data_IF_959705174488
#
_entry.id   IF_959705174488
#
_cell.length_a   1.000
_cell.length_b   1.000
_cell.length_c   1.000
_cell.angle_alpha   90.00
_cell.angle_beta   90.00
_cell.angle_gamma   90.00
#
_symmetry.space_group_name_H-M   'P 1'
#
loop_
_entity.id
_entity.type
_entity.pdbx_description
1 polymer ?
#
# COMPACT_ATOMS: atom_id res chain seq x y z
N UNK A 1 -1.14 -4.03 -1.73
CA UNK A 1 0.36 -3.76 -1.79
C UNK A 1 0.92 -2.82 -1.42
N UNK A 2 -0.17 -1.64 -1.81
CA UNK A 2 0.58 -0.43 -0.89
C UNK A 2 -0.48 0.42 -0.71
N UNK A 3 -0.19 1.59 0.03
CA UNK A 3 -1.36 2.51 0.30
C UNK A 3 -0.62 3.87 0.07
N UNK A 4 -1.40 5.08 0.30
CA UNK A 4 -0.74 6.73 0.62
C UNK A 4 0.02 6.92 1.77
N UNK A 5 0.95 7.77 1.78
CA UNK A 5 1.42 8.14 3.11
C UNK A 5 1.46 10.02 3.07
N UNK A 6 0.79 10.15 4.35
CA UNK A 6 0.90 11.59 4.31
C UNK A 6 2.19 11.98 5.40
N UNK A 7 2.09 13.57 4.46
CA UNK A 7 3.47 14.10 5.55
C UNK A 7 3.21 14.29 6.83
N UNK A 8 3.50 13.97 7.87
CA UNK A 8 3.47 14.41 9.41
C UNK A 8 1.93 14.45 9.77
N UNK A 9 1.26 13.36 8.81
CA UNK A 9 -0.38 13.21 8.57
C UNK A 9 -0.55 11.78 9.28
N UNK A 10 -1.86 11.22 8.67
CA UNK A 10 -2.07 9.82 8.85
C UNK A 10 -0.90 8.63 7.79
N UNK A 11 -0.57 7.60 8.53
CA UNK A 11 0.00 6.24 7.74
C UNK A 11 -1.19 6.00 6.74
N UNK A 12 -1.96 5.39 6.87
CA UNK A 12 -2.66 5.42 5.60
C UNK A 12 -3.73 6.64 5.17
N UNK A 13 -2.88 7.01 3.92
CA UNK A 13 -3.90 8.49 3.14
C UNK A 13 -4.30 8.07 2.06
N UNK A 14 -4.89 8.45 1.51
CA UNK A 14 -6.01 8.38 0.21
C UNK A 14 -5.59 9.24 -0.41
N UNK A 15 -6.83 9.71 -1.75
CA UNK A 15 -6.96 8.29 -2.51
C UNK A 15 -6.48 7.65 -3.36
N UNK A 16 -4.83 7.33 -3.15
CA UNK A 16 -3.70 6.53 -4.10
C UNK A 16 -4.33 5.50 -3.34
N UNK A 17 -3.91 4.58 -4.21
CA UNK A 17 -2.96 2.93 -3.68
C UNK A 17 -2.45 2.21 -4.79
N UNK A 18 -1.97 1.46 -4.09
CA UNK A 18 -1.52 0.45 -4.79
C UNK A 18 -2.15 -1.13 -4.83
N UNK A 19 -3.40 -1.51 -4.83
CA UNK A 19 -4.38 -2.52 -4.83
C UNK A 19 -5.18 -2.74 -5.53
N UNK A 20 -5.50 -4.21 -5.54
CA UNK A 20 -6.36 -5.22 -6.25
C UNK A 20 -7.95 -4.75 -6.12
N UNK A 21 -8.06 -4.13 -4.89
CA UNK A 21 -9.78 -3.82 -4.28
C UNK A 21 -10.06 -2.77 -5.55
N UNK A 22 -11.59 -3.28 -5.71
CA UNK A 22 -12.54 -2.80 -6.51
C UNK A 22 -12.51 -1.12 -5.79
N UNK A 23 -12.83 -0.30 -6.79
CA UNK A 23 -12.72 1.35 -6.46
C UNK A 23 -11.41 1.79 -6.33
N UNK A 24 -9.93 1.47 -6.40
CA UNK A 24 -9.10 2.25 -6.81
C UNK A 24 -8.99 2.46 -8.10
N UNK A 25 -9.65 3.63 -8.49
CA UNK A 25 -9.90 4.41 -9.20
C UNK A 25 -8.97 5.79 -9.75
N UNK A 26 -8.26 6.13 -8.28
CA UNK A 26 -6.99 7.44 -8.71
C UNK A 26 -5.82 6.60 -9.50
N UNK A 27 -5.25 7.68 -10.56
CA UNK A 27 -4.38 7.19 -11.03
C UNK A 27 -3.30 8.10 -10.09
N UNK A 28 -2.44 7.37 -10.14
CA UNK A 28 -0.84 7.68 -9.50
C UNK A 28 0.03 9.34 -10.24
N UNK A 29 0.32 9.96 -9.85
CA UNK A 29 0.87 11.21 -10.13
C UNK A 29 2.38 11.52 -9.34
N UNK A 30 3.11 12.44 -10.11
CA UNK A 30 4.20 12.64 -9.98
C UNK A 30 4.28 13.56 -8.04
N UNK A 31 5.02 13.03 -7.40
CA UNK A 31 5.03 13.57 -5.83
C UNK A 31 3.91 12.55 -4.83
N UNK A 32 3.15 11.72 -5.41
CA UNK A 32 2.38 11.22 -4.33
C UNK A 32 3.45 9.91 -3.47
N UNK A 33 3.31 9.92 -2.49
CA UNK A 33 4.16 8.88 -1.26
C UNK A 33 2.98 7.70 -1.40
N UNK A 34 3.89 6.32 -1.71
CA UNK A 34 2.68 5.08 -1.63
C UNK A 34 3.70 4.07 -0.75
N UNK A 35 3.58 2.81 -0.35
CA UNK A 35 4.34 1.89 0.51
C UNK A 35 4.41 1.20 -0.90
N UNK A 36 4.88 -0.15 -0.64
CA UNK A 36 5.16 -1.11 -1.70
C UNK A 36 5.57 -2.00 -0.48
N UNK A 37 4.75 -2.57 -0.21
CA UNK A 37 4.96 -3.50 0.39
C UNK A 37 4.14 -5.36 0.17
N UNK A 38 4.37 -5.76 -0.16
CA UNK A 38 4.08 -7.62 -0.93
C UNK A 38 5.17 -8.17 0.46
N UNK A 39 4.08 -9.09 0.19
CA UNK A 39 4.28 -10.33 1.78
C UNK A 39 3.37 -11.73 0.96
N UNK A 40 4.12 -12.26 1.70
CA UNK A 40 3.60 -14.02 1.34
C UNK A 40 3.64 -14.72 2.93
N UNK A 41 2.57 -15.40 2.95
CA UNK A 41 2.15 -16.11 4.07
C UNK A 41 2.06 -17.49 4.02
N UNK A 42 2.63 -18.56 4.79
CA UNK A 42 2.43 -19.81 4.16
C UNK A 42 1.74 -19.88 6.11
N UNK A 43 0.77 -20.86 5.72
CA UNK A 43 0.12 -21.04 6.98
C UNK A 43 0.63 -22.69 7.84
N UNK A 44 0.64 -22.15 9.19
CA UNK A 44 1.10 -22.99 10.35
C UNK A 44 2.85 -23.20 9.81
N UNK A 45 3.75 -22.35 9.04
CA UNK A 45 5.09 -22.37 8.93
C UNK A 45 5.52 -20.58 9.62
N UNK A 46 5.40 -20.14 7.84
CA UNK A 46 6.18 -18.97 8.40
C UNK A 46 5.75 -17.90 7.93
N UNK A 47 5.62 -16.37 7.67
CA UNK A 47 5.08 -15.44 6.95
C UNK A 47 6.20 -14.32 6.43
N UNK A 48 6.52 -13.26 5.67
CA UNK A 48 7.46 -12.08 4.99
C UNK A 48 6.77 -11.29 4.44
N UNK A 49 6.93 -10.12 5.03
CA UNK A 49 7.06 -9.27 4.20
C UNK A 49 8.26 -7.90 4.13
N UNK A 50 7.99 -7.45 2.73
CA UNK A 50 9.05 -6.37 2.76
C UNK A 50 8.56 -5.38 2.02
N UNK A 51 8.81 -4.14 2.93
CA UNK A 51 7.90 -2.75 3.14
C UNK A 51 8.88 -2.07 2.81
#
# INVERSE_FOLDING_TARGET
TGHGVGAALNVHEGPQSISYRYGNMTVLHKGMVVSNEPGYYEEHAFGIRIE
#
